data_IF_650511440435
#
_entry.id   IF_650511440435
#
_cell.length_a   1.000
_cell.length_b   1.000
_cell.length_c   1.000
_cell.angle_alpha   90.00
_cell.angle_beta   90.00
_cell.angle_gamma   90.00
#
_symmetry.space_group_name_H-M   'P 1'
#
loop_
_entity.id
_entity.type
_entity.pdbx_description
1 polymer ?
#
# COMPACT_ATOMS: atom_id res chain seq x y z
N UNK A 1 22.93 -11.26 17.83
CA UNK A 1 22.32 -10.93 18.03
C UNK A 1 22.16 -10.59 17.26
N UNK A 2 22.27 -10.45 17.78
CA UNK A 2 21.71 -9.77 17.62
C UNK A 2 21.29 -8.94 16.91
N UNK A 3 21.78 -9.44 16.98
CA UNK A 3 20.98 -8.80 17.08
C UNK A 3 21.08 -8.30 16.69
N UNK A 4 21.02 -8.44 16.17
CA UNK A 4 21.15 -7.61 16.59
C UNK A 4 20.53 -6.94 16.50
N UNK A 5 21.21 -7.33 16.24
CA UNK A 5 20.65 -6.77 16.65
C UNK A 5 20.69 -5.78 16.87
N UNK A 6 20.93 -6.60 16.23
CA UNK A 6 20.21 -5.48 16.59
C UNK A 6 20.05 -5.09 16.93
N UNK A 7 20.74 -5.35 16.26
CA UNK A 7 20.08 -4.41 16.77
C UNK A 7 19.57 -3.94 17.02
N UNK A 8 20.43 -4.26 16.77
CA UNK A 8 19.53 -3.81 17.36
C UNK A 8 19.41 -3.38 17.58
N UNK A 9 19.93 -3.26 18.36
CA UNK A 9 18.66 -2.61 18.70
C UNK A 9 18.80 -2.68 18.71
N UNK A 10 18.57 -2.15 18.91
CA UNK A 10 18.05 -1.75 19.12
C UNK A 10 16.99 -1.21 19.06
N UNK A 11 17.82 -1.48 19.09
CA UNK A 11 16.49 -1.35 19.23
C UNK A 11 15.76 -0.43 19.57
N UNK A 12 16.24 -0.35 19.62
CA UNK A 12 15.23 -0.14 19.85
C UNK A 12 14.92 0.44 20.07
N UNK A 13 14.87 0.67 20.49
CA UNK A 13 13.39 0.72 20.56
C UNK A 13 13.46 0.73 21.14
N UNK A 14 13.19 1.05 21.83
CA UNK A 14 12.67 1.48 22.32
C UNK A 14 12.14 2.02 22.35
N UNK A 15 11.81 1.65 23.30
CA UNK A 15 11.70 2.30 23.86
C UNK A 15 10.96 2.72 24.80
N UNK A 16 11.51 2.71 24.93
CA UNK A 16 10.97 2.88 25.56
C UNK A 16 9.82 2.90 25.70
N UNK A 17 9.90 3.15 26.04
CA UNK A 17 9.21 3.13 26.21
C UNK A 17 8.20 2.63 25.88
N UNK A 18 8.25 2.13 25.82
CA UNK A 18 7.66 1.34 25.67
C UNK A 18 6.53 1.52 24.62
N UNK A 19 6.36 1.67 24.61
CA UNK A 19 5.84 1.14 23.68
C UNK A 19 5.39 0.95 23.07
N UNK A 20 5.28 -0.01 22.80
CA UNK A 20 5.03 -0.53 22.13
C UNK A 20 4.09 -0.98 21.33
N UNK A 21 4.16 -1.21 21.37
CA UNK A 21 3.37 -1.26 20.19
C UNK A 21 3.79 -2.65 19.20
N UNK A 22 2.81 -2.79 18.72
CA UNK A 22 2.98 -3.67 17.96
C UNK A 22 2.92 -3.12 16.34
N UNK A 23 2.80 -2.74 16.19
CA UNK A 23 3.21 -1.84 14.73
C UNK A 23 4.28 -2.00 14.51
N UNK A 24 4.96 -2.09 13.12
CA UNK A 24 6.57 -1.97 12.59
C UNK A 24 6.39 -0.35 12.24
N UNK A 25 7.45 0.18 12.82
CA UNK A 25 7.78 1.78 12.33
C UNK A 25 9.13 1.70 11.75
N UNK A 26 9.82 0.53 11.82
CA UNK A 26 11.05 0.91 11.12
C UNK A 26 10.92 -0.03 9.50
N UNK A 27 11.93 1.26 8.77
CA UNK A 27 11.82 0.81 7.56
C UNK A 27 12.54 -0.46 7.06
N UNK A 28 12.16 -1.59 6.63
CA UNK A 28 13.27 -2.25 6.39
C UNK A 28 12.72 -3.11 4.82
N UNK A 29 13.53 -3.99 3.92
CA UNK A 29 13.30 -4.14 2.95
C UNK A 29 11.60 -5.29 2.63
N UNK A 30 12.10 -6.34 3.51
CA UNK A 30 11.26 -6.94 3.99
C UNK A 30 9.25 -6.53 4.08
N UNK A 31 9.64 -5.54 4.76
CA UNK A 31 8.02 -4.87 5.25
C UNK A 31 7.82 -4.66 3.65
N UNK A 32 8.92 -3.45 3.23
CA UNK A 32 8.53 -2.64 1.52
C UNK A 32 8.00 -3.72 0.95
N UNK A 33 8.78 -4.96 0.70
CA UNK A 33 8.41 -6.16 -0.04
C UNK A 33 7.08 -6.73 -0.12
N UNK A 34 6.61 -6.50 0.91
CA UNK A 34 4.89 -7.17 1.32
C UNK A 34 4.05 -6.19 0.93
N UNK A 35 4.40 -4.55 0.92
CA UNK A 35 3.57 -3.56 0.67
C UNK A 35 3.54 -3.89 -0.54
N UNK A 36 4.57 -3.68 -1.34
CA UNK A 36 4.25 -3.46 -3.32
C UNK A 36 4.26 -4.56 -3.40
N UNK A 37 3.73 -6.20 -3.07
CA UNK A 37 3.54 -7.15 -3.49
C UNK A 37 2.11 -7.21 -3.60
N UNK A 38 1.55 -6.61 -2.13
CA UNK A 38 0.07 -6.53 -1.84
C UNK A 38 -0.59 -5.40 -2.81
N UNK A 39 0.05 -4.39 -2.88
CA UNK A 39 -0.71 -3.44 -4.11
C UNK A 39 -0.55 -3.76 -5.04
N UNK A 40 0.96 -4.82 -5.42
CA UNK A 40 0.39 -4.71 -7.72
C UNK A 40 -0.86 -5.85 -7.47
N UNK A 41 -1.25 -6.65 -6.18
CA UNK A 41 -2.05 -7.77 -6.01
C UNK A 41 -3.75 -7.40 -5.97
N UNK A 42 -3.79 -5.70 -6.15
CA UNK A 42 -4.82 -5.25 -6.10
C UNK A 42 -5.33 -4.67 -4.54
N UNK A 43 -4.56 -4.85 -3.24
CA UNK A 43 -5.22 -4.46 -2.05
C UNK A 43 -4.90 -3.05 -1.96
N UNK A 44 -5.98 -2.26 -1.40
CA UNK A 44 -5.74 -0.80 -1.45
C UNK A 44 -4.66 -0.43 0.05
N UNK A 45 -4.02 0.62 -0.37
CA UNK A 45 -3.17 0.91 1.00
C UNK A 45 -3.98 1.01 2.33
N UNK A 46 -5.17 1.17 2.59
CA UNK A 46 -6.34 1.02 3.79
C UNK A 46 -6.32 -0.63 4.34
N UNK A 47 -6.34 -1.28 3.07
CA UNK A 47 -6.54 -3.06 3.56
C UNK A 47 -5.29 -2.66 4.11
N UNK A 48 -4.27 -2.67 3.17
CA UNK A 48 -2.66 -2.93 4.21
C UNK A 48 -2.53 -2.66 5.33
N UNK A 49 -2.49 -0.94 5.35
CA UNK A 49 -2.22 -0.44 7.03
C UNK A 49 -3.32 -0.96 7.76
N UNK A 50 -4.57 -1.59 7.33
CA UNK A 50 -5.40 -2.26 8.67
C UNK A 50 -5.18 -3.57 8.81
N UNK A 51 -3.70 -3.99 8.47
CA UNK A 51 -3.05 -5.46 9.11
C UNK A 51 -2.10 -4.83 10.47
N UNK A 52 -1.96 -5.91 11.42
CA UNK A 52 -1.72 -5.02 12.36
C UNK A 52 0.34 -5.39 12.27
N UNK A 53 0.35 -6.44 11.17
CA UNK A 53 1.98 -6.86 10.90
C UNK A 53 2.39 -5.85 10.09
N UNK A 54 1.90 -4.79 9.61
CA UNK A 54 2.00 -3.56 8.61
C UNK A 54 1.77 -2.33 9.42
N UNK A 55 2.78 -1.34 9.03
CA UNK A 55 2.87 -0.36 8.95
C UNK A 55 1.70 0.72 9.10
N UNK A 56 1.36 1.59 9.54
CA UNK A 56 0.29 2.48 9.73
C UNK A 56 0.62 3.39 8.64
N UNK A 57 -0.50 4.14 7.97
CA UNK A 57 -0.66 5.00 6.76
C UNK A 57 0.27 6.18 6.85
N UNK A 58 0.22 7.09 7.89
CA UNK A 58 0.92 7.76 8.66
C UNK A 58 2.57 7.71 8.59
N UNK A 59 2.53 6.35 8.28
CA UNK A 59 4.52 5.68 9.12
C UNK A 59 4.90 6.20 7.03
N UNK A 60 3.75 5.14 6.13
CA UNK A 60 4.22 4.96 4.82
C UNK A 60 4.05 6.08 4.41
N UNK A 61 3.47 7.42 4.11
CA UNK A 61 3.35 8.58 4.09
C UNK A 61 4.72 9.37 4.28
N UNK A 62 5.10 9.22 5.64
CA UNK A 62 6.59 9.49 5.93
C UNK A 62 7.39 8.78 5.07
N UNK A 63 7.46 7.38 4.63
CA UNK A 63 8.63 7.02 4.11
C UNK A 63 8.54 7.32 2.19
N UNK A 64 7.63 7.65 1.91
CA UNK A 64 6.94 8.30 1.01
C UNK A 64 8.18 9.80 0.56
N UNK A 65 8.64 10.48 1.76
CA UNK A 65 8.96 11.48 2.15
C UNK A 65 10.41 11.58 1.92
N UNK A 66 10.76 10.28 3.14
CA UNK A 66 12.30 10.11 3.60
C UNK A 66 13.30 9.07 2.49
N UNK A 67 12.57 8.14 1.80
CA UNK A 67 12.98 7.57 1.24
C UNK A 67 12.95 7.31 -0.41
N UNK A 68 13.57 8.03 -1.18
CA UNK A 68 13.12 8.45 -3.09
C UNK A 68 12.57 6.96 -3.53
N UNK A 69 13.86 5.86 -3.04
CA UNK A 69 13.65 4.60 -3.68
C UNK A 69 12.09 4.05 -3.43
N UNK A 70 11.67 4.36 -2.16
CA UNK A 70 10.71 3.76 -2.05
C UNK A 70 8.96 4.42 -2.51
N UNK A 71 9.72 5.86 -2.72
CA UNK A 71 8.73 6.52 -3.29
C UNK A 71 8.40 6.20 -4.90
N UNK A 72 9.62 6.46 -5.50
CA UNK A 72 9.77 5.38 -7.28
C UNK A 72 9.09 4.31 -7.61
N UNK A 73 9.03 3.32 -6.57
CA UNK A 73 8.64 2.14 -6.22
C UNK A 73 7.42 2.01 -6.07
N UNK A 74 6.76 2.61 -4.69
CA UNK A 74 5.41 2.67 -4.86
C UNK A 74 4.75 3.67 -6.19
N UNK A 75 4.93 4.44 -6.61
CA UNK A 75 4.47 5.04 -7.91
C UNK A 75 4.42 3.58 -8.81
N UNK A 76 5.13 2.62 -8.87
CA UNK A 76 4.99 2.13 -10.23
C UNK A 76 4.54 0.99 -9.37
N UNK A 77 4.18 0.23 -7.88
CA UNK A 77 3.14 -0.36 -7.93
C UNK A 77 1.90 0.28 -7.93
N UNK A 78 1.77 1.86 -7.50
CA UNK A 78 0.06 2.48 -7.75
C UNK A 78 -0.19 2.32 -9.47
N UNK A 79 0.97 2.32 -10.35
CA UNK A 79 0.11 2.72 -11.89
C UNK A 79 -0.02 1.32 -11.84
N UNK A 80 0.84 0.03 -11.63
CA UNK A 80 0.31 -1.05 -11.88
C UNK A 80 -1.11 -1.70 -11.73
N UNK A 81 -1.96 -0.58 -10.62
CA UNK A 81 -3.21 -0.63 -9.80
C UNK A 81 -3.98 -0.31 -10.81
N UNK A 82 -3.69 0.35 -11.79
CA UNK A 82 -4.42 0.91 -12.64
C UNK A 82 -4.79 -0.01 -14.11
N UNK A 83 -4.34 -0.54 -14.45
CA UNK A 83 -4.48 -1.82 -15.06
C UNK A 83 -5.05 -3.09 -14.47
N UNK A 84 -4.56 -3.07 -13.36
CA UNK A 84 -5.83 -3.99 -12.90
C UNK A 84 -7.29 -3.49 -12.39
N UNK A 85 -7.43 -2.53 -11.96
CA UNK A 85 -8.68 -1.80 -12.25
C UNK A 85 -9.54 -1.59 -13.16
N UNK A 86 -9.06 -1.33 -14.15
CA UNK A 86 -9.23 -1.23 -15.40
C UNK A 86 -9.78 -3.13 -16.19
N UNK A 87 -8.95 -3.87 -15.80
CA UNK A 87 -8.93 -5.08 -16.22
C UNK A 87 -10.41 -5.32 -15.56
N UNK A 88 -10.43 -5.24 -14.26
CA UNK A 88 -12.03 -5.49 -13.18
C UNK A 88 -12.86 -4.66 -13.90
N UNK A 89 -13.16 -3.61 -14.63
CA UNK A 89 -14.51 -2.89 -14.80
C UNK A 89 -14.64 -4.03 -16.10
N UNK A 90 -13.91 -4.67 -16.64
CA UNK A 90 -14.36 -4.85 -18.07
C UNK A 90 -15.60 -6.32 -17.24
N UNK A 91 -14.31 -7.03 -16.00
CA UNK A 91 -14.88 -7.90 -15.46
C UNK A 91 -16.45 -8.13 -14.99
N UNK A 92 -16.90 -7.16 -14.19
CA UNK A 92 -17.81 -6.76 -13.72
C UNK A 92 -18.86 -6.20 -14.54
N UNK A 93 -18.61 -6.27 -15.03
CA UNK A 93 -19.65 -5.31 -16.78
C UNK A 93 -20.26 -6.87 -17.12
N UNK A 94 -19.58 -7.58 -17.35
CA UNK A 94 -19.72 -8.92 -17.91
C UNK A 94 -20.80 -10.28 -16.84
N UNK A 95 -20.33 -9.93 -15.75
CA UNK A 95 -20.21 -11.01 -14.44
C UNK A 95 -21.30 -10.85 -13.67
N UNK A 96 -21.54 -9.23 -13.38
CA UNK A 96 -22.30 -8.93 -11.91
C UNK A 96 -23.85 -8.24 -12.95
N UNK A 97 -24.71 -9.32 -12.33
CA UNK A 97 -25.90 -8.94 -12.79
C UNK A 97 -26.74 -8.36 -12.27
N UNK A 98 -26.54 -7.24 -11.55
CA UNK A 98 -27.57 -6.67 -10.48
C UNK A 98 -26.82 -5.28 -11.63
N UNK A 99 -27.25 -4.59 -12.75
CA UNK A 99 -27.05 -3.87 -13.38
C UNK A 99 -27.05 -1.95 -12.58
N UNK A 100 -27.42 -2.05 -10.78
CA UNK A 100 -26.73 -0.71 -10.50
C UNK A 100 -25.71 -0.88 -9.95
N UNK A 101 -25.66 -1.92 -9.31
CA UNK A 101 -24.69 -2.39 -8.76
C UNK A 101 -23.38 -2.52 -9.56
N UNK A 102 -23.33 -2.93 -10.57
CA UNK A 102 -22.35 -2.91 -11.73
C UNK A 102 -21.68 -1.52 -12.24
N UNK A 103 -22.85 -0.53 -12.32
CA UNK A 103 -22.11 0.47 -12.37
C UNK A 103 -21.41 1.39 -11.16
N UNK A 104 -22.11 1.36 -10.25
CA UNK A 104 -21.57 1.71 -8.83
C UNK A 104 -20.48 1.08 -9.06
N UNK A 105 -19.90 -0.33 -9.01
CA UNK A 105 -18.95 -0.73 -8.72
C UNK A 105 -17.60 -0.08 -9.85
N UNK A 106 -18.43 -0.15 -10.98
CA UNK A 106 -17.31 0.46 -11.99
C UNK A 106 -17.07 2.21 -11.81
N UNK A 107 -17.88 2.60 -11.11
CA UNK A 107 -17.62 4.14 -11.06
C UNK A 107 -16.83 4.31 -10.16
N UNK A 108 -16.62 3.83 -8.56
CA UNK A 108 -15.82 3.16 -7.95
C UNK A 108 -14.16 3.34 -8.58
N UNK A 109 -13.79 2.10 -9.35
CA UNK A 109 -12.82 2.32 -9.69
C UNK A 109 -12.36 3.24 -10.88
N UNK A 110 -13.28 4.06 -11.80
CA UNK A 110 -12.62 5.07 -12.39
C UNK A 110 -12.35 5.99 -11.34
N UNK A 111 -12.72 6.02 -10.61
CA UNK A 111 -12.63 7.40 -9.65
C UNK A 111 -10.88 7.03 -9.08
N UNK A 112 -10.86 5.89 -8.71
CA UNK A 112 -9.92 5.54 -8.40
C UNK A 112 -8.52 5.65 -9.15
N UNK A 113 -9.01 5.27 -10.37
CA UNK A 113 -7.90 5.47 -11.52
C UNK A 113 -7.59 7.22 -11.69
N UNK A 114 -8.66 7.76 -11.89
CA UNK A 114 -8.56 9.23 -12.12
C UNK A 114 -7.25 10.20 -10.88
N UNK A 115 -7.49 9.20 -9.60
CA UNK A 115 -6.64 9.74 -8.85
C UNK A 115 -5.11 9.27 -8.64
N UNK A 116 -5.32 7.94 -9.01
CA UNK A 116 -4.01 7.70 -9.78
C UNK A 116 -3.37 7.80 -10.49
N UNK A 117 -3.76 8.44 -11.48
CA UNK A 117 -3.21 8.46 -12.77
C UNK A 117 -2.12 9.62 -12.95
N UNK A 118 -0.96 9.96 -13.32
CA UNK A 118 0.01 10.90 -12.95
C UNK A 118 -0.64 12.00 -13.81
N UNK A 119 -0.35 12.80 -13.23
CA UNK A 119 -0.92 14.22 -13.91
C UNK A 119 -0.22 15.07 -15.14
N UNK A 120 1.10 14.73 -15.47
CA UNK A 120 2.20 14.78 -15.93
C UNK A 120 1.25 14.22 -17.93
N UNK A 121 0.65 13.21 -17.71
CA UNK A 121 0.15 12.09 -18.75
C UNK A 121 -1.48 13.04 -19.05
N UNK A 122 -2.06 14.01 -18.57
CA UNK A 122 -2.82 14.15 -18.73
C UNK A 122 -3.42 15.35 -19.81
#
# INVERSE_FOLDING_TARGET
MQMNDTISAEDPVTTKTGRKRGRPSTYSAEIVDVIFERLIEGETLRQICSDKTMPGRRTVFQWLEKHPEFARTYAIARWSQIDWLLDETVEIAETQPDLARARLMINARFGMVGRLWPRKYW
#
